data_IF_868559102538
#
_entry.id   IF_868559102538
#
_cell.length_a   1.000
_cell.length_b   1.000
_cell.length_c   1.000
_cell.angle_alpha   90.00
_cell.angle_beta   90.00
_cell.angle_gamma   90.00
#
_symmetry.space_group_name_H-M   'P 1'
#
loop_
_entity.id
_entity.type
_entity.pdbx_description
1 polymer ?
#
# COMPACT_ATOMS: atom_id res chain seq x y z
N UNK A 1 8.26 14.59 8.30
CA UNK A 1 7.86 12.64 8.00
C UNK A 1 6.65 13.27 6.36
N UNK A 2 6.03 13.08 5.73
CA UNK A 2 5.22 13.36 4.83
C UNK A 2 6.21 13.69 3.38
N UNK A 3 6.72 14.88 4.20
CA UNK A 3 7.43 15.82 3.20
C UNK A 3 8.81 14.68 3.30
N UNK A 4 9.57 14.50 3.90
CA UNK A 4 10.53 13.79 4.32
C UNK A 4 10.29 12.52 3.24
N UNK A 5 9.18 11.60 2.98
CA UNK A 5 9.02 10.25 2.33
C UNK A 5 8.42 10.91 0.82
N UNK A 6 8.56 11.81 0.55
CA UNK A 6 7.87 12.31 -1.36
C UNK A 6 8.77 13.40 -1.59
N UNK A 7 9.59 13.53 -1.06
CA UNK A 7 11.08 14.06 -1.86
C UNK A 7 11.95 13.65 -2.68
N UNK A 8 12.07 13.70 -4.05
CA UNK A 8 12.92 13.45 -4.60
C UNK A 8 14.47 13.38 -4.43
N UNK A 9 14.72 14.57 -3.38
CA UNK A 9 16.23 14.69 -3.24
C UNK A 9 16.55 15.91 -1.72
N UNK A 10 17.26 16.41 -1.57
CA UNK A 10 17.58 17.17 -0.54
C UNK A 10 17.36 18.70 -0.95
N UNK A 11 17.25 19.11 -2.02
CA UNK A 11 16.66 20.38 -2.54
C UNK A 11 15.08 20.37 -2.59
N UNK A 12 14.43 18.68 -2.85
CA UNK A 12 13.41 19.02 -3.17
C UNK A 12 12.48 19.28 -1.92
N UNK A 13 13.18 18.27 -0.60
CA UNK A 13 12.66 18.30 0.50
C UNK A 13 13.25 19.59 1.49
N UNK A 14 14.04 20.25 1.15
CA UNK A 14 14.29 21.54 1.60
C UNK A 14 13.44 22.72 1.25
N UNK A 15 12.64 22.42 -0.29
CA UNK A 15 11.67 23.20 -1.38
C UNK A 15 10.46 23.25 -0.19
N UNK A 16 9.57 22.02 -0.58
CA UNK A 16 8.39 21.42 0.30
C UNK A 16 8.96 21.17 1.55
N UNK A 17 9.74 21.89 2.63
CA UNK A 17 9.66 22.10 3.33
C UNK A 17 9.76 23.77 4.41
N UNK A 18 9.88 24.65 2.79
CA UNK A 18 9.79 26.00 2.40
C UNK A 18 8.37 26.12 2.63
N UNK A 19 7.50 25.23 2.32
CA UNK A 19 6.25 25.89 1.82
C UNK A 19 5.34 24.80 2.74
N UNK A 20 5.40 24.79 4.21
CA UNK A 20 4.92 24.31 5.12
C UNK A 20 4.21 25.87 5.82
N UNK A 21 2.62 25.54 5.64
CA UNK A 21 2.02 27.00 6.28
C UNK A 21 1.84 26.53 8.33
N UNK A 22 2.54 27.19 8.74
CA UNK A 22 2.72 27.10 10.13
C UNK A 22 1.83 27.99 11.10
N UNK A 23 1.52 29.00 10.44
CA UNK A 23 0.50 30.33 11.10
C UNK A 23 -0.53 31.27 10.00
N UNK A 24 -0.97 31.97 10.85
CA UNK A 24 -2.12 32.79 10.05
C UNK A 24 -1.14 34.09 10.45
N UNK A 25 -1.50 34.94 9.94
CA UNK A 25 -1.74 36.88 10.57
C UNK A 25 -3.02 37.06 10.61
N UNK A 26 -2.88 38.50 11.30
CA UNK A 26 -4.44 38.71 11.84
C UNK A 26 -4.87 39.31 10.42
N UNK A 27 -4.79 39.34 9.26
CA UNK A 27 -5.26 39.55 8.32
C UNK A 27 -6.01 38.05 7.25
N UNK A 28 -5.14 37.13 8.03
CA UNK A 28 -5.82 35.62 7.78
C UNK A 28 -4.85 35.11 6.60
N UNK A 29 -3.71 36.49 6.04
CA UNK A 29 -2.39 35.24 5.36
C UNK A 29 -1.75 34.29 5.76
N UNK A 30 -1.73 33.30 5.26
CA UNK A 30 -0.59 32.44 5.69
C UNK A 30 0.70 32.83 5.62
N UNK A 31 1.72 31.86 6.77
CA UNK A 31 2.52 32.36 7.26
C UNK A 31 3.60 30.88 6.63
N UNK A 32 4.48 30.80 5.92
CA UNK A 32 5.22 29.79 5.52
C UNK A 32 6.06 29.39 6.22
N UNK A 33 6.89 28.39 6.63
CA UNK A 33 9.04 28.27 6.79
C UNK A 33 8.93 29.05 6.38
N UNK A 34 9.29 29.51 4.98
CA UNK A 34 10.32 29.85 4.12
C UNK A 34 10.36 31.38 4.67
N UNK A 35 9.02 32.06 5.40
CA UNK A 35 9.07 33.06 5.77
C UNK A 35 9.83 33.59 6.73
N UNK A 36 9.54 32.52 7.79
CA UNK A 36 10.91 32.66 8.42
C UNK A 36 12.15 32.20 8.52
N UNK A 37 12.38 31.84 7.48
CA UNK A 37 14.20 31.19 7.14
C UNK A 37 14.45 30.16 7.57
N UNK A 38 13.80 28.91 7.54
CA UNK A 38 14.09 27.96 8.82
C UNK A 38 14.59 26.73 7.68
N UNK A 39 13.83 26.70 6.77
CA UNK A 39 14.02 25.59 5.82
C UNK A 39 15.46 25.41 5.04
N UNK A 40 15.98 26.12 5.23
CA UNK A 40 17.80 25.54 5.20
C UNK A 40 18.19 24.77 6.48
N UNK A 41 17.89 25.33 7.55
CA UNK A 41 18.20 24.78 8.75
C UNK A 41 18.03 23.24 8.54
N UNK A 42 16.16 23.56 8.36
CA UNK A 42 15.88 22.15 8.65
C UNK A 42 16.17 21.23 7.65
N UNK A 43 16.63 21.12 6.21
CA UNK A 43 17.65 20.40 5.27
C UNK A 43 19.12 20.04 5.98
N UNK A 44 19.57 20.56 6.58
CA UNK A 44 20.97 20.44 7.08
C UNK A 44 20.75 19.71 8.45
N UNK A 45 19.90 19.36 8.80
CA UNK A 45 19.45 18.42 10.31
C UNK A 45 19.47 16.81 9.43
N UNK A 46 18.92 17.05 8.10
CA UNK A 46 17.91 15.75 7.43
C UNK A 46 19.09 15.53 6.42
N UNK A 47 20.33 15.93 6.72
CA UNK A 47 20.63 16.01 5.33
C UNK A 47 21.65 14.06 5.20
N UNK A 48 22.04 13.45 6.37
CA UNK A 48 22.58 12.66 6.17
C UNK A 48 20.98 11.27 6.66
N UNK A 49 20.20 12.04 7.23
CA UNK A 49 18.93 10.84 7.26
C UNK A 49 18.23 11.13 6.10
N UNK A 50 18.40 11.55 4.97
CA UNK A 50 17.54 11.71 3.76
C UNK A 50 18.08 10.24 2.90
N UNK A 51 19.54 9.89 3.32
CA UNK A 51 20.19 8.44 2.74
C UNK A 51 18.89 7.29 3.17
N UNK A 52 18.79 6.06 1.98
CA UNK A 52 18.06 5.27 2.57
C UNK A 52 18.56 4.22 3.40
N UNK A 53 18.61 3.72 4.32
CA UNK A 53 19.21 2.47 5.01
C UNK A 53 18.85 1.35 4.51
N UNK A 54 20.13 0.94 4.08
CA UNK A 54 20.91 -0.67 3.68
C UNK A 54 20.82 -1.73 5.04
N UNK A 55 20.00 -2.34 5.12
CA UNK A 55 19.94 -3.91 5.93
C UNK A 55 19.42 -5.23 5.12
N UNK A 56 19.22 -6.34 5.45
CA UNK A 56 18.96 -7.54 5.21
C UNK A 56 18.21 -8.47 5.42
N UNK A 57 17.29 -9.43 5.25
CA UNK A 57 16.28 -9.93 5.99
C UNK A 57 17.07 -11.25 6.23
N UNK A 58 16.55 -12.26 7.15
CA UNK A 58 16.81 -13.62 7.18
C UNK A 58 17.63 -14.24 6.26
N UNK A 59 17.21 -13.97 5.14
CA UNK A 59 18.22 -15.05 3.89
C UNK A 59 18.98 -13.94 3.00
N UNK A 60 19.49 -13.20 3.86
CA UNK A 60 20.52 -12.19 2.95
C UNK A 60 20.17 -11.40 1.87
N UNK A 61 18.89 -11.37 1.64
CA UNK A 61 18.11 -10.37 1.07
C UNK A 61 17.83 -8.60 1.11
N UNK A 62 18.75 -8.15 0.40
CA UNK A 62 18.57 -6.67 0.28
C UNK A 62 17.91 -6.09 0.63
N UNK A 63 17.61 -5.04 1.72
CA UNK A 63 16.20 -4.49 2.22
C UNK A 63 16.45 -2.82 2.37
N UNK A 64 15.48 -2.17 2.08
CA UNK A 64 15.54 -0.76 2.37
C UNK A 64 14.69 0.10 3.31
N UNK A 65 14.94 0.12 4.48
CA UNK A 65 14.31 1.06 5.16
C UNK A 65 14.35 1.75 5.72
N UNK A 66 13.28 2.57 5.08
CA UNK A 66 13.83 4.66 5.39
C UNK A 66 12.23 5.10 5.31
N UNK A 67 11.80 5.69 6.13
CA UNK A 67 11.05 6.87 6.66
C UNK A 67 9.69 5.93 6.91
N UNK A 68 8.47 6.74 7.41
CA UNK A 68 7.23 5.93 8.10
C UNK A 68 6.69 7.01 8.59
N UNK A 69 5.57 7.57 7.67
CA UNK A 69 4.42 8.09 8.01
C UNK A 69 3.12 7.54 7.92
N UNK A 70 2.47 7.98 9.22
CA UNK A 70 0.93 7.44 9.00
C UNK A 70 0.10 7.11 7.71
N UNK A 71 -0.72 6.36 7.38
CA UNK A 71 -1.65 5.84 6.71
C UNK A 71 -2.85 6.66 6.92
N UNK A 72 -3.42 7.44 7.95
CA UNK A 72 -4.58 7.95 8.00
C UNK A 72 -4.75 9.52 7.90
N UNK A 73 -3.82 10.57 8.39
CA UNK A 73 -3.41 11.67 7.91
C UNK A 73 -2.16 12.09 6.91
N UNK A 74 -1.43 11.16 6.80
CA UNK A 74 -0.81 10.88 5.65
C UNK A 74 -0.94 9.45 4.62
N UNK A 75 0.03 9.23 3.72
CA UNK A 75 -0.20 8.29 2.90
C UNK A 75 0.47 6.64 3.21
N UNK A 76 1.33 6.85 4.56
CA UNK A 76 1.16 5.01 5.22
C UNK A 76 2.34 4.74 3.95
N UNK A 77 3.57 5.13 3.45
CA UNK A 77 4.46 4.49 2.32
C UNK A 77 5.73 4.85 3.10
N UNK A 78 6.34 3.73 2.67
CA UNK A 78 8.26 4.45 2.78
C UNK A 78 8.74 5.49 1.65
N UNK A 79 9.53 6.14 2.02
CA UNK A 79 9.88 6.88 1.17
C UNK A 79 10.34 6.99 -0.82
N UNK A 80 10.01 7.92 -1.18
CA UNK A 80 10.41 7.91 -2.56
C UNK A 80 11.69 7.34 -3.00
N UNK A 81 12.72 7.68 -2.53
CA UNK A 81 14.13 8.03 -2.60
C UNK A 81 14.47 6.45 -2.39
N UNK A 82 13.99 5.71 -1.33
CA UNK A 82 14.49 4.12 -0.94
C UNK A 82 13.32 3.48 -2.25
N UNK A 83 12.30 3.58 -2.66
CA UNK A 83 11.62 3.17 -3.75
C UNK A 83 12.47 3.16 -4.86
N UNK A 84 12.84 4.32 -5.45
CA UNK A 84 13.34 5.05 -6.60
C UNK A 84 14.74 4.43 -6.73
N UNK A 85 15.24 4.43 -5.67
CA UNK A 85 17.11 3.67 -5.77
C UNK A 85 16.62 2.20 -5.65
N UNK A 86 15.67 1.20 -5.01
CA UNK A 86 15.72 0.08 -5.26
C UNK A 86 14.73 -0.20 -7.01
N UNK A 87 14.35 0.48 -7.58
CA UNK A 87 14.06 0.27 -8.89
C UNK A 87 15.06 0.57 -9.77
N UNK A 88 16.16 0.94 -9.28
CA UNK A 88 17.27 1.57 -10.56
C UNK A 88 18.56 -0.22 -10.13
N UNK A 89 18.14 -0.67 -8.75
CA UNK A 89 19.57 -1.52 -8.84
C UNK A 89 18.72 -2.84 -8.61
N UNK A 90 17.40 -2.75 -8.71
CA UNK A 90 16.67 -4.83 -9.08
C UNK A 90 15.80 -4.41 -10.13
N UNK A 91 15.76 -5.86 -10.52
CA UNK A 91 14.45 -6.22 -11.65
C UNK A 91 13.68 -6.37 -10.92
N UNK A 92 13.19 -6.50 -9.54
CA UNK A 92 11.68 -6.47 -8.61
C UNK A 92 11.99 -5.45 -7.65
N UNK A 93 11.24 -4.94 -7.34
CA UNK A 93 11.21 -4.36 -6.00
C UNK A 93 9.64 -4.57 -5.36
N UNK A 94 9.64 -4.74 -4.20
CA UNK A 94 8.59 -5.07 -3.55
C UNK A 94 8.72 -3.88 -2.25
N UNK A 95 7.74 -3.48 -2.44
CA UNK A 95 7.08 -2.67 -1.48
C UNK A 95 5.40 -2.63 -0.55
N UNK A 96 5.39 -2.01 0.50
CA UNK A 96 3.65 -2.21 0.49
C UNK A 96 3.43 -0.34 1.29
N UNK A 97 2.54 -0.29 1.61
CA UNK A 97 1.78 0.68 2.42
C UNK A 97 0.86 0.28 3.56
N UNK A 98 0.87 1.05 4.65
CA UNK A 98 0.01 0.55 5.67
C UNK A 98 -1.87 0.24 5.61
N UNK A 99 -1.96 -0.08 6.36
CA UNK A 99 -3.42 -0.28 6.46
C UNK A 99 -4.15 -0.88 5.29
N UNK A 100 -5.42 -1.42 5.22
CA UNK A 100 -5.96 -2.15 4.08
C UNK A 100 -5.71 -1.24 2.87
N UNK A 101 -6.07 -2.05 1.26
CA UNK A 101 -6.16 -1.66 0.23
C UNK A 101 -6.62 -0.23 0.16
N UNK A 102 -8.31 -0.20 0.79
CA UNK A 102 -8.81 1.15 0.86
C UNK A 102 -8.09 2.04 1.24
N UNK A 103 -7.05 2.33 2.03
CA UNK A 103 -6.21 3.65 2.46
C UNK A 103 -4.90 3.19 1.96
N UNK A 104 -4.24 2.46 2.18
CA UNK A 104 -2.52 2.14 2.21
C UNK A 104 -2.61 2.00 0.28
N UNK A 105 -2.93 1.64 -0.20
CA UNK A 105 -2.94 1.42 -1.86
C UNK A 105 -3.50 2.04 -2.80
N UNK A 106 -4.69 2.69 -2.09
CA UNK A 106 -5.20 4.25 -2.55
C UNK A 106 -4.51 5.53 -2.61
N UNK A 107 -3.47 5.59 -1.26
CA UNK A 107 -2.76 6.79 -1.37
C UNK A 107 -1.36 6.44 -2.10
N UNK A 108 -1.13 5.07 -2.19
CA UNK A 108 0.05 4.55 -2.75
C UNK A 108 -0.27 5.10 -4.09
N UNK A 109 -1.47 4.81 -4.87
CA UNK A 109 -1.23 4.84 -6.22
C UNK A 109 -1.68 6.25 -6.48
N UNK A 110 -2.38 7.12 -5.55
CA UNK A 110 -3.61 8.54 -5.88
C UNK A 110 -2.45 10.07 -5.73
N UNK A 111 -1.12 9.11 -4.80
CA UNK A 111 0.08 9.84 -3.66
C UNK A 111 1.34 9.69 -4.34
N UNK A 112 1.09 8.92 -4.16
CA UNK A 112 3.13 8.45 -4.00
C UNK A 112 3.59 7.95 -5.84
N UNK A 113 2.57 7.14 -5.98
CA UNK A 113 2.94 6.45 -7.51
C UNK A 113 2.95 7.95 -8.46
N UNK A 114 1.58 8.63 -8.43
CA UNK A 114 1.31 10.09 -9.12
C UNK A 114 2.69 11.26 -8.97
N UNK A 115 3.43 11.62 -7.30
CA UNK A 115 4.36 11.93 -7.21
C UNK A 115 5.66 11.10 -8.11
N UNK A 116 5.84 10.31 -8.19
CA UNK A 116 7.37 9.52 -8.27
C UNK A 116 7.11 9.09 -9.26
N UNK A 117 5.90 9.38 -10.50
CA UNK A 117 5.65 8.68 -11.79
C UNK A 117 6.09 7.07 -11.92
N UNK A 118 5.74 6.37 -10.52
CA UNK A 118 5.48 4.79 -10.79
C UNK A 118 4.97 4.91 -11.10
N UNK A 119 5.01 3.01 -11.51
CA UNK A 119 4.03 2.33 -12.95
C UNK A 119 4.04 1.16 -12.01
N UNK A 120 2.98 1.17 -11.38
CA UNK A 120 2.86 -0.46 -10.43
C UNK A 120 2.58 -1.72 -11.33
N UNK A 121 3.03 -2.35 -11.08
CA UNK A 121 3.37 -3.59 -12.24
C UNK A 121 2.40 -4.99 -11.67
N UNK A 122 2.24 -4.89 -10.53
CA UNK A 122 1.12 -5.77 -9.52
C UNK A 122 1.27 -5.72 -8.26
N UNK A 123 -0.21 -5.41 -7.65
CA UNK A 123 -0.62 -5.64 -6.44
C UNK A 123 -0.40 -7.03 -5.77
N UNK A 124 -0.40 -7.25 -4.36
CA UNK A 124 -0.14 -8.07 -3.33
C UNK A 124 -1.49 -8.12 -2.56
N UNK A 125 -2.56 -8.60 -2.36
CA UNK A 125 -3.62 -8.43 -1.47
C UNK A 125 -3.36 -9.23 -0.32
N UNK A 126 -3.14 -9.48 0.84
CA UNK A 126 -2.45 -10.43 1.81
C UNK A 126 -3.82 -10.72 2.59
N UNK A 127 -4.31 -11.94 2.87
CA UNK A 127 -5.69 -12.58 3.32
C UNK A 127 -5.30 -13.58 4.46
N UNK A 128 -5.98 -13.36 5.31
CA UNK A 128 -6.12 -14.69 6.13
C UNK A 128 -7.85 -15.25 6.73
N UNK A 129 -7.29 -16.65 6.66
CA UNK A 129 -9.06 -17.24 7.14
C UNK A 129 -9.59 -16.57 8.49
N UNK A 130 -8.87 -16.36 9.40
CA UNK A 130 -9.26 -15.95 10.51
C UNK A 130 -9.83 -14.30 10.16
N UNK A 131 -9.02 -13.70 9.43
CA UNK A 131 -9.67 -12.23 9.55
C UNK A 131 -10.65 -11.89 8.65
N UNK A 132 -10.80 -13.25 7.25
CA UNK A 132 -12.40 -13.07 6.72
C UNK A 132 -13.56 -13.61 7.86
N UNK A 133 -13.18 -14.53 8.29
CA UNK A 133 -14.00 -14.97 9.08
C UNK A 133 -14.53 -13.85 9.95
N UNK A 134 -13.29 -13.17 11.09
CA UNK A 134 -13.52 -11.81 11.69
C UNK A 134 -14.55 -10.91 11.26
N UNK A 135 -14.41 -10.73 9.81
CA UNK A 135 -15.60 -9.45 8.67
C UNK A 135 -16.99 -10.15 8.87
N UNK A 136 -16.93 -11.69 9.10
CA UNK A 136 -17.85 -12.05 8.86
C UNK A 136 -18.42 -12.51 10.11
N UNK A 137 -18.12 -12.05 11.05
CA UNK A 137 -18.73 -11.89 12.59
C UNK A 137 -18.15 -12.54 13.76
N UNK A 138 -17.23 -13.35 13.22
CA UNK A 138 -16.29 -14.40 13.94
C UNK A 138 -15.73 -13.60 15.03
N UNK A 139 -16.33 -14.50 16.65
CA UNK A 139 -15.22 -13.39 17.84
C UNK A 139 -14.02 -13.87 17.84
N UNK A 140 -13.11 -13.25 18.35
CA UNK A 140 -12.02 -13.65 18.63
C UNK A 140 -11.61 -15.21 18.87
N UNK A 141 -12.53 -15.49 19.98
CA UNK A 141 -12.36 -17.11 20.58
C UNK A 141 -12.83 -18.14 19.43
N UNK A 142 -13.75 -17.88 18.82
CA UNK A 142 -13.84 -18.64 17.20
C UNK A 142 -13.22 -18.83 16.49
N UNK A 143 -12.32 -18.07 16.29
CA UNK A 143 -11.65 -18.15 14.81
C UNK A 143 -10.61 -19.31 14.61
N UNK A 144 -10.39 -19.88 15.72
CA UNK A 144 -9.62 -21.02 15.77
C UNK A 144 -10.30 -22.40 15.14
N UNK A 145 -11.69 -22.24 15.23
CA UNK A 145 -12.70 -23.52 14.56
C UNK A 145 -13.13 -22.98 13.61
N UNK A 146 -13.16 -24.21 12.24
CA UNK A 146 -13.95 -23.62 11.15
C UNK A 146 -15.56 -23.17 11.15
N UNK A 147 -15.45 -22.29 10.15
CA UNK A 147 -16.81 -21.90 9.70
C UNK A 147 -16.71 -21.14 8.28
N UNK A 148 -17.55 -22.51 7.36
CA UNK A 148 -17.69 -21.18 6.05
C UNK A 148 -18.49 -20.38 6.12
N UNK A 149 -19.45 -20.08 6.49
CA UNK A 149 -20.48 -19.14 6.85
C UNK A 149 -20.28 -18.07 7.21
N UNK A 150 -19.60 -18.02 8.28
CA UNK A 150 -18.72 -16.64 8.98
C UNK A 150 -17.72 -16.29 7.46
N UNK A 151 -16.78 -17.20 6.74
CA UNK A 151 -15.92 -16.97 5.99
C UNK A 151 -16.70 -16.78 4.33
N UNK A 152 -17.38 -16.99 4.38
CA UNK A 152 -18.17 -16.52 3.08
C UNK A 152 -18.68 -15.11 3.23
N UNK A 153 -19.28 -14.80 3.97
CA UNK A 153 -19.69 -13.75 4.27
C UNK A 153 -18.71 -12.55 4.57
N UNK A 154 -17.68 -12.88 5.04
CA UNK A 154 -16.30 -12.01 5.48
C UNK A 154 -15.14 -11.74 4.22
N UNK A 155 -15.47 -13.14 3.25
CA UNK A 155 -15.17 -12.62 1.95
C UNK A 155 -15.45 -11.48 1.32
N UNK A 156 -16.49 -10.92 1.20
CA UNK A 156 -17.28 -9.88 0.90
C UNK A 156 -15.73 -8.65 0.61
N UNK A 157 -15.23 -8.31 2.46
CA UNK A 157 -14.43 -7.30 1.94
C UNK A 157 -13.11 -7.68 1.52
N UNK A 158 -12.65 -8.89 0.89
CA UNK A 158 -11.76 -9.48 -0.06
C UNK A 158 -11.95 -9.03 -1.27
N UNK A 159 -12.99 -9.11 -1.78
CA UNK A 159 -13.55 -9.18 -3.38
C UNK A 159 -13.88 -7.56 -3.14
N UNK A 160 -14.41 -6.90 -2.48
CA UNK A 160 -14.09 -5.30 -2.30
C UNK A 160 -13.00 -4.95 -2.59
N UNK A 161 -11.52 -5.03 -1.87
CA UNK A 161 -10.25 -4.42 -1.95
C UNK A 161 -9.64 -5.43 -3.42
N UNK A 162 -10.23 -6.89 -3.90
CA UNK A 162 -9.59 -6.85 -5.72
C UNK A 162 -10.50 -6.16 -6.27
N UNK A 163 -11.53 -6.00 -6.50
CA UNK A 163 -12.15 -5.22 -7.24
C UNK A 163 -11.12 -3.23 -6.78
N UNK A 164 -11.27 -2.80 -6.22
CA UNK A 164 -10.81 -1.80 -5.95
C UNK A 164 -9.30 -1.43 -6.42
N UNK A 165 -8.13 -2.22 -6.68
CA UNK A 165 -7.12 -2.46 -6.90
C UNK A 165 -7.41 -2.62 -8.67
N UNK A 166 -8.09 -3.33 -9.29
CA UNK A 166 -8.29 -2.90 -10.41
C UNK A 166 -9.14 -1.90 -11.11
N UNK A 167 -9.69 -0.97 -10.24
CA UNK A 167 -9.64 0.16 -10.76
C UNK A 167 -8.83 1.39 -11.13
N UNK A 168 -7.54 0.44 -10.67
CA UNK A 168 -6.36 1.16 -10.80
C UNK A 168 -5.55 0.83 -12.39
N UNK A 169 -6.25 -0.21 -12.84
CA UNK A 169 -5.47 -0.78 -13.97
C UNK A 169 -4.41 -1.52 -13.31
N UNK A 170 -4.26 -2.27 -12.36
CA UNK A 170 -3.30 -2.91 -11.49
C UNK A 170 -3.81 -4.29 -11.45
N UNK A 171 -2.58 -5.28 -12.20
CA UNK A 171 -3.00 -7.02 -11.92
C UNK A 171 -3.12 -7.07 -10.52
N UNK A 172 -4.30 -7.37 -9.56
CA UNK A 172 -4.00 -8.38 -8.25
C UNK A 172 -4.02 -9.67 -8.24
N UNK A 173 -3.33 -10.04 -7.24
CA UNK A 173 -2.46 -11.06 -6.94
C UNK A 173 -3.05 -11.40 -5.17
N UNK A 174 -3.61 -12.32 -5.32
CA UNK A 174 -4.49 -12.63 -3.65
C UNK A 174 -3.17 -13.89 -3.00
N UNK A 175 -3.07 -13.35 -1.40
CA UNK A 175 -1.95 -14.20 -1.09
C UNK A 175 -2.81 -14.28 0.03
N UNK A 176 -2.91 -15.87 0.14
CA UNK A 176 -3.49 -16.19 1.84
C UNK A 176 -2.45 -16.65 2.84
N UNK A 177 -2.29 -16.10 3.52
CA UNK A 177 -1.24 -16.69 4.86
C UNK A 177 -1.37 -17.59 5.65
N UNK A 178 -1.01 -18.56 5.42
CA UNK A 178 -1.87 -19.79 6.29
C UNK A 178 -1.59 -19.83 8.07
N UNK A 179 -2.32 -20.26 8.78
CA UNK A 179 -2.45 -20.45 10.15
C UNK A 179 -2.51 -21.77 10.30
N UNK A 180 -1.70 -22.47 11.75
CA UNK A 180 -1.64 -23.75 11.77
C UNK A 180 -3.70 -24.15 12.19
N UNK A 181 -4.20 -23.24 12.65
CA UNK A 181 -5.90 -23.59 12.61
C UNK A 181 -6.93 -23.32 11.14
N UNK A 182 -5.88 -22.84 10.29
CA UNK A 182 -7.05 -22.94 9.22
C UNK A 182 -6.88 -24.80 8.60
N UNK A 183 -8.57 -24.82 8.09
CA UNK A 183 -8.52 -26.23 7.72
C UNK A 183 -8.57 -26.01 5.92
N UNK A 184 -8.29 -27.04 5.34
CA UNK A 184 -8.13 -27.46 4.02
C UNK A 184 -9.11 -26.96 2.92
N UNK A 185 -10.59 -27.26 3.78
CA UNK A 185 -11.66 -26.42 3.13
C UNK A 185 -11.76 -25.01 3.23
N UNK A 186 -11.76 -24.20 4.20
CA UNK A 186 -11.46 -22.86 4.08
C UNK A 186 -10.55 -22.01 3.74
N UNK A 187 -9.35 -23.00 3.27
CA UNK A 187 -7.82 -22.84 2.30
C UNK A 187 -8.60 -22.43 1.05
N UNK A 188 -9.71 -23.76 0.47
CA UNK A 188 -9.77 -24.18 -0.97
C UNK A 188 -11.01 -23.24 -1.29
N UNK A 189 -11.64 -22.60 -0.35
CA UNK A 189 -12.67 -22.01 -0.35
C UNK A 189 -12.68 -20.42 -0.77
N UNK A 190 -11.46 -20.14 -0.37
CA UNK A 190 -10.74 -18.47 -0.18
C UNK A 190 -10.04 -18.32 -1.74
N UNK A 191 -8.91 -19.79 -2.00
CA UNK A 191 -8.53 -19.77 -3.36
C UNK A 191 -9.53 -19.40 -4.59
N UNK A 192 -10.55 -20.85 -4.20
CA UNK A 192 -11.72 -20.69 -5.56
C UNK A 192 -12.00 -19.87 -5.83
N UNK A 193 -13.06 -18.94 -4.75
CA UNK A 193 -13.49 -17.74 -4.39
C UNK A 193 -12.95 -16.58 -5.53
N UNK A 194 -11.64 -16.46 -5.11
CA UNK A 194 -10.73 -15.50 -5.70
C UNK A 194 -10.71 -15.96 -7.35
N UNK A 195 -10.59 -16.82 -7.36
CA UNK A 195 -10.42 -17.78 -9.26
C UNK A 195 -11.60 -17.37 -9.73
N UNK A 196 -12.63 -16.97 -9.40
CA UNK A 196 -14.19 -17.21 -10.03
C UNK A 196 -14.52 -15.96 -9.61
N UNK A 197 -13.69 -14.88 -9.44
CA UNK A 197 -13.10 -13.24 -9.61
C UNK A 197 -11.93 -12.61 -10.52
N UNK A 198 -11.33 -14.08 -11.31
CA UNK A 198 -10.67 -13.66 -12.47
C UNK A 198 -9.24 -13.14 -11.40
N UNK A 199 -8.74 -13.39 -9.94
CA UNK A 199 -7.99 -13.01 -9.44
C UNK A 199 -7.01 -14.07 -9.33
N UNK A 200 -5.95 -14.10 -9.49
CA UNK A 200 -5.19 -14.78 -8.76
C UNK A 200 -4.48 -15.13 -7.48
N UNK A 201 -4.85 -16.27 -6.63
CA UNK A 201 -4.79 -16.46 -5.46
C UNK A 201 -3.91 -17.93 -5.35
N UNK A 202 -2.75 -17.53 -4.02
CA UNK A 202 -1.68 -18.57 -3.38
C UNK A 202 -1.72 -18.88 -2.21
N UNK A 203 -1.46 -19.58 -1.89
CA UNK A 203 -1.19 -20.15 0.06
C UNK A 203 0.07 -19.75 0.11
N UNK A 204 0.56 -19.06 1.30
CA UNK A 204 2.17 -18.20 1.19
C UNK A 204 1.67 -18.81 2.97
N UNK A 205 3.00 -19.81 2.86
CA UNK A 205 3.88 -20.03 4.50
C UNK A 205 5.15 -19.44 4.50
N UNK A 206 5.14 -18.46 4.06
CA UNK A 206 6.62 -17.85 4.57
C UNK A 206 7.22 -17.65 5.74
N UNK A 207 5.87 -17.84 6.65
CA UNK A 207 6.06 -17.37 8.22
C UNK A 207 7.09 -18.45 8.59
N UNK A 208 6.64 -19.66 8.79
CA UNK A 208 6.82 -21.08 9.01
C UNK A 208 8.27 -22.01 8.00
N UNK A 209 7.99 -21.21 7.17
CA UNK A 209 9.20 -21.84 5.55
C UNK A 209 10.13 -21.01 5.08
N UNK A 210 10.36 -19.75 5.45
CA UNK A 210 11.15 -18.97 4.79
C UNK A 210 10.70 -18.45 3.62
N UNK A 211 12.02 -18.06 2.53
CA UNK A 211 11.62 -18.08 1.44
C UNK A 211 10.81 -19.40 0.09
N UNK A 212 11.39 -20.44 0.85
CA UNK A 212 10.81 -21.78 0.26
C UNK A 212 8.77 -21.34 0.22
N UNK A 213 8.47 -21.25 1.31
CA UNK A 213 7.43 -20.85 1.41
C UNK A 213 6.52 -20.06 0.72
N UNK A 214 7.15 -19.32 0.12
CA UNK A 214 6.70 -18.08 -1.07
C UNK A 214 7.06 -18.14 -2.38
N UNK A 215 7.66 -19.39 -2.82
CA UNK A 215 8.05 -19.68 -3.94
C UNK A 215 6.96 -19.51 -4.75
N UNK A 216 5.36 -20.03 -4.68
CA UNK A 216 4.68 -20.03 -5.51
C UNK A 216 3.66 -18.64 -5.46
N UNK A 217 3.61 -17.55 -5.02
CA UNK A 217 3.49 -16.42 -4.58
C UNK A 217 4.51 -15.66 -5.93
N UNK A 218 5.66 -16.03 -5.39
CA UNK A 218 6.66 -15.51 -6.01
C UNK A 218 6.41 -15.82 -8.27
N UNK A 219 6.47 -17.00 -8.21
CA UNK A 219 6.05 -17.43 -9.79
C UNK A 219 5.06 -16.30 -9.73
N UNK A 220 3.98 -16.93 -9.52
CA UNK A 220 2.36 -15.83 -9.65
C UNK A 220 2.71 -14.32 -10.02
N UNK A 221 3.40 -13.83 -9.25
CA UNK A 221 3.61 -12.49 -9.16
C UNK A 221 4.51 -12.29 -10.65
N UNK A 222 5.45 -12.74 -10.47
CA UNK A 222 6.29 -12.87 -12.37
C UNK A 222 5.48 -13.14 -13.11
N UNK A 223 4.56 -14.37 -13.27
CA UNK A 223 4.12 -14.68 -14.22
C UNK A 223 3.04 -12.95 -14.37
N UNK A 224 1.98 -12.47 -13.37
CA UNK A 224 1.85 -11.10 -13.57
C UNK A 224 2.41 -10.05 -14.04
N UNK A 225 3.35 -10.14 -13.87
CA UNK A 225 4.37 -8.63 -14.12
C UNK A 225 4.97 -8.96 -15.90
N UNK A 226 5.05 -10.30 -15.86
CA UNK A 226 5.78 -10.41 -17.20
C UNK A 226 4.38 -10.42 -18.29
N UNK A 227 3.32 -11.18 -17.81
CA UNK A 227 2.42 -10.44 -19.18
C UNK A 227 2.44 -9.08 -19.53
N UNK A 228 2.92 -8.63 -18.83
CA UNK A 228 2.26 -6.86 -19.32
C UNK A 228 0.87 -6.42 -19.13
N UNK A 229 0.11 -6.75 -18.76
CA UNK A 229 -1.26 -6.11 -18.89
C UNK A 229 -1.59 -5.12 -18.15
N UNK A 230 -0.58 -4.62 -17.29
CA UNK A 230 -0.62 -3.37 -15.91
C UNK A 230 -1.18 -2.24 -16.98
N UNK A 231 -1.82 -1.18 -16.77
CA UNK A 231 -2.35 -0.18 -17.07
C UNK A 231 -2.53 0.86 -15.98
N UNK A 232 -2.35 1.04 -15.26
CA UNK A 232 -2.25 1.65 -14.25
C UNK A 232 -2.68 2.85 -14.95
N UNK A 233 -3.29 3.91 -14.05
CA UNK A 233 -3.70 5.03 -14.03
C UNK A 233 -4.49 5.49 -12.29
N UNK A 234 -4.11 7.22 -11.89
CA UNK A 234 -5.15 7.54 -11.08
C UNK A 234 -6.31 7.01 -10.91
N UNK A 235 -7.37 7.36 -9.73
CA UNK A 235 -8.90 7.60 -9.64
C UNK A 235 -9.40 8.80 -10.01
N UNK A 236 -8.68 10.03 -9.96
CA UNK A 236 -9.51 11.25 -10.15
C UNK A 236 -8.11 11.90 -10.45
N UNK A 237 -8.31 12.93 -11.45
CA UNK A 237 -7.43 14.36 -11.97
C UNK A 237 -6.89 15.16 -10.70
N UNK A 238 -5.86 15.24 -10.82
CA UNK A 238 -5.49 16.40 -9.86
C UNK A 238 -6.38 18.40 -10.13
N UNK A 239 -6.73 18.34 -11.09
CA UNK A 239 -7.87 19.23 -11.40
C UNK A 239 -9.12 19.53 -11.02
N UNK A 240 -8.96 18.58 -10.08
CA UNK A 240 -10.55 18.42 -9.71
C UNK A 240 -10.95 18.92 -8.70
N UNK A 241 -12.39 19.35 -8.35
CA UNK A 241 -12.42 20.65 -7.15
C UNK A 241 -12.06 18.86 -6.07
N UNK A 242 -12.05 19.60 -4.83
CA UNK A 242 -11.52 18.80 -3.42
C UNK A 242 -12.47 18.08 -3.19
N UNK A 243 -14.09 18.77 -3.21
CA UNK A 243 -15.15 18.00 -3.00
C UNK A 243 -15.28 16.44 -3.90
N UNK A 244 -15.06 16.80 -5.16
CA UNK A 244 -15.45 15.69 -6.11
C UNK A 244 -14.16 14.91 -5.74
N UNK A 245 -13.24 15.11 -5.44
CA UNK A 245 -12.02 13.59 -5.43
C UNK A 245 -12.28 13.20 -4.09
N UNK A 246 -13.03 14.03 -3.11
CA UNK A 246 -13.06 13.01 -1.31
C UNK A 246 -14.61 12.25 -2.06
N UNK A 247 -15.87 12.86 -3.17
CA UNK A 247 -16.52 11.94 -3.05
C UNK A 247 -16.28 10.78 -4.20
N UNK A 248 -15.46 10.67 -5.33
CA UNK A 248 -14.89 9.78 -6.13
C UNK A 248 -14.24 8.75 -4.89
N UNK A 249 -13.35 9.13 -4.07
CA UNK A 249 -12.68 7.83 -3.55
C UNK A 249 -13.87 7.48 -2.35
N UNK A 250 -14.77 7.98 -1.89
CA UNK A 250 -15.63 7.33 -0.78
C UNK A 250 -16.76 6.72 -1.73
N UNK A 251 -17.34 6.98 -2.95
CA UNK A 251 -17.76 6.26 -3.68
C UNK A 251 -17.36 4.91 -4.11
N UNK A 252 -16.06 5.33 -5.12
CA UNK A 252 -15.72 4.25 -5.69
C UNK A 252 -14.68 3.44 -4.79
N UNK A 253 -13.96 3.68 -3.75
CA UNK A 253 -13.17 2.81 -3.30
C UNK A 253 -13.70 2.27 -1.88
N UNK A 254 -15.04 3.43 -1.34
CA UNK A 254 -15.32 2.82 -0.11
C UNK A 254 -16.93 2.29 -0.26
N UNK A 255 -17.23 2.50 -1.34
CA UNK A 255 -18.55 1.91 -1.62
C UNK A 255 -19.83 3.11 -0.85
N UNK A 256 -19.45 4.46 -1.07
CA UNK A 256 -20.25 4.94 0.05
C UNK A 256 -21.47 5.51 -0.89
N UNK A 257 -22.88 5.82 -0.24
CA UNK A 257 -23.77 6.47 -1.51
C UNK A 257 -23.41 7.71 -1.61
N UNK A 258 -22.25 8.39 -1.24
CA UNK A 258 -22.08 9.80 -1.46
C UNK A 258 -21.47 10.61 0.00
N UNK A 259 -21.19 11.91 -0.28
CA UNK A 259 -20.35 12.56 1.14
C UNK A 259 -20.65 13.67 0.96
#
# INVERSE_FOLDING_TARGET
MAIFCLADDLEDLKRRVGDIIVAYKFDGSPVFVKDLNAQGAVALLMKDAIAPNLVQTLENTPALIHGGPFANIAHGCNSMLATKLALKLADYTVTEAGFGADLGAEKFFDIKARFGNLKPNAAVIVATVRALKHHGGAKKDELGTENLDQLAKGFENLEKHIENVKKFGVPAVVAVNKFPTDTQAELDFVLNRCEELGATAVLSEVWGKGGEGGMELAKKVVEVVEKGEANFKTLYDVNDSIKTKIETIAKEIYGADGV
#
